data_IF_634980028809
#
_entry.id   IF_634980028809
#
_cell.length_a   1.000
_cell.length_b   1.000
_cell.length_c   1.000
_cell.angle_alpha   90.00
_cell.angle_beta   90.00
_cell.angle_gamma   90.00
#
_symmetry.space_group_name_H-M   'P 1'
#
loop_
_entity.id
_entity.type
_entity.pdbx_description
1 polymer ?
#
# COMPACT_ATOMS: atom_id res chain seq x y z
N UNK A 1 13.39 26.33 -16.45
CA UNK A 1 13.75 25.17 -16.25
C UNK A 1 13.20 24.90 -15.03
N UNK A 2 12.73 25.33 -13.67
CA UNK A 2 12.09 24.70 -12.38
C UNK A 2 10.62 23.88 -13.06
N UNK A 3 9.67 24.89 -13.39
CA UNK A 3 8.54 24.21 -14.20
C UNK A 3 8.19 23.00 -14.71
N UNK A 4 9.35 23.11 -15.89
CA UNK A 4 9.67 21.69 -16.80
C UNK A 4 9.77 20.54 -15.94
N UNK A 5 10.85 20.56 -15.17
CA UNK A 5 11.14 19.32 -14.56
C UNK A 5 10.06 19.21 -13.07
N UNK A 6 9.05 19.59 -12.40
CA UNK A 6 8.00 19.63 -11.91
C UNK A 6 7.14 18.86 -12.50
N UNK A 7 6.92 19.60 -13.83
CA UNK A 7 5.69 18.56 -14.72
C UNK A 7 6.09 17.64 -15.04
N UNK A 8 7.27 17.37 -15.27
CA UNK A 8 8.08 16.02 -15.70
C UNK A 8 7.50 15.19 -14.44
N UNK A 9 7.81 15.34 -13.20
CA UNK A 9 7.70 14.48 -12.24
C UNK A 9 6.28 14.43 -12.12
N UNK A 10 5.59 14.85 -11.90
CA UNK A 10 4.03 15.07 -12.07
C UNK A 10 3.47 13.82 -12.78
N UNK A 11 4.01 13.83 -13.95
CA UNK A 11 3.63 12.93 -15.63
C UNK A 11 4.29 12.17 -15.09
N UNK A 12 5.51 11.50 -14.42
CA UNK A 12 5.98 10.32 -14.41
C UNK A 12 5.24 9.51 -13.11
N UNK A 13 5.20 10.09 -12.19
CA UNK A 13 4.05 9.46 -10.92
C UNK A 13 2.69 9.26 -11.34
N UNK A 14 1.53 10.02 -12.25
CA UNK A 14 0.61 10.12 -12.54
C UNK A 14 0.46 8.75 -13.95
N UNK A 15 1.52 8.42 -14.56
CA UNK A 15 1.66 7.93 -15.39
C UNK A 15 2.22 6.16 -14.92
N UNK A 16 2.84 6.58 -14.29
CA UNK A 16 3.63 5.34 -13.49
C UNK A 16 2.59 4.54 -12.68
N UNK A 17 2.12 5.49 -11.23
CA UNK A 17 1.55 4.99 -10.23
C UNK A 17 -0.37 4.63 -11.31
N UNK A 18 -0.83 5.22 -12.59
CA UNK A 18 -1.85 5.15 -13.40
C UNK A 18 -1.37 3.32 -13.54
N UNK A 19 -0.39 2.90 -14.12
CA UNK A 19 0.15 1.83 -14.45
C UNK A 19 -0.36 0.82 -13.64
N UNK A 20 0.19 1.00 -11.73
CA UNK A 20 -0.19 0.01 -10.96
C UNK A 20 -1.24 -0.13 -10.35
N UNK A 21 -2.07 0.84 -10.62
CA UNK A 21 -3.44 1.08 -10.48
C UNK A 21 -4.55 0.44 -11.67
N UNK A 22 -4.25 -0.06 -12.91
CA UNK A 22 -4.57 -0.63 -13.84
C UNK A 22 -4.44 -2.23 -13.46
N UNK A 23 -3.05 -2.25 -12.58
CA UNK A 23 -2.90 -4.21 -12.60
C UNK A 23 -3.29 -4.66 -11.03
N UNK A 24 -2.85 -3.83 -10.28
CA UNK A 24 -3.14 -4.29 -8.55
C UNK A 24 -4.52 -4.70 -8.35
N UNK A 25 -5.58 -3.73 -8.73
CA UNK A 25 -6.98 -4.22 -8.43
C UNK A 25 -7.35 -5.57 -8.86
N UNK A 26 -7.00 -5.77 -10.18
CA UNK A 26 -7.42 -7.06 -11.17
C UNK A 26 -6.63 -7.92 -10.65
N UNK A 27 -5.32 -8.26 -10.27
CA UNK A 27 -4.35 -9.22 -10.48
C UNK A 27 -5.40 -10.65 -10.03
N UNK A 28 -5.72 -10.64 -8.92
CA UNK A 28 -6.42 -11.72 -8.41
C UNK A 28 -7.36 -12.76 -8.57
N UNK A 29 -8.51 -11.22 -9.22
CA UNK A 29 -9.34 -11.78 -10.00
C UNK A 29 -8.84 -12.16 -11.45
N UNK A 30 -7.69 -11.69 -11.93
CA UNK A 30 -7.57 -12.81 -13.64
C UNK A 30 -7.17 -13.54 -12.86
N UNK A 31 -5.69 -13.95 -12.10
CA UNK A 31 -5.58 -15.10 -11.42
C UNK A 31 -6.53 -16.07 -11.34
N UNK A 32 -7.36 -15.76 -10.73
CA UNK A 32 -8.53 -17.10 -10.78
C UNK A 32 -9.33 -17.27 -11.89
N UNK A 33 -10.17 -16.12 -12.53
CA UNK A 33 -10.93 -16.52 -14.02
C UNK A 33 -10.72 -16.60 -14.96
N UNK A 34 -9.29 -16.09 -15.05
CA UNK A 34 -8.51 -16.35 -16.46
C UNK A 34 -7.28 -17.91 -16.35
N UNK A 35 -6.73 -18.11 -15.75
CA UNK A 35 -5.72 -18.48 -15.19
C UNK A 35 -6.63 -19.86 -14.35
N UNK A 36 -7.57 -19.62 -13.57
CA UNK A 36 -7.89 -20.95 -13.07
C UNK A 36 -7.22 -21.67 -11.35
N UNK A 37 -6.37 -20.39 -11.11
CA UNK A 37 -5.49 -20.54 -9.85
C UNK A 37 -6.98 -20.34 -8.78
N UNK A 38 -6.76 -21.48 -7.56
CA UNK A 38 -7.53 -21.42 -6.20
C UNK A 38 -6.85 -20.32 -5.53
N UNK A 39 -7.62 -20.07 -4.33
CA UNK A 39 -7.13 -19.39 -3.20
C UNK A 39 -6.12 -19.42 -2.17
N UNK A 40 -5.08 -20.46 -2.38
CA UNK A 40 -4.35 -20.95 -1.85
C UNK A 40 -3.37 -20.67 -2.45
N UNK A 41 -3.19 -20.77 -3.53
CA UNK A 41 -2.20 -20.66 -4.63
C UNK A 41 -1.87 -18.73 -4.93
N UNK A 42 -3.00 -18.11 -5.21
CA UNK A 42 -3.30 -16.74 -5.09
C UNK A 42 -2.61 -16.43 -3.95
N UNK A 43 -3.26 -17.02 -2.49
CA UNK A 43 -2.56 -16.44 -1.42
C UNK A 43 -1.28 -16.46 -1.31
N UNK A 44 -0.55 -17.25 -1.35
CA UNK A 44 1.24 -17.98 -1.93
C UNK A 44 1.21 -16.23 -2.70
N UNK A 45 1.17 -16.31 -3.78
CA UNK A 45 1.35 -15.54 -4.56
C UNK A 45 1.81 -14.00 -3.34
N UNK A 46 0.69 -13.83 -3.12
CA UNK A 46 0.57 -12.29 -2.27
C UNK A 46 1.43 -12.74 -0.91
N UNK A 47 1.62 -13.54 -0.46
CA UNK A 47 2.47 -14.08 0.93
C UNK A 47 3.84 -13.74 0.76
N UNK A 48 4.48 -14.19 -0.84
CA UNK A 48 5.92 -14.18 -1.33
C UNK A 48 6.29 -12.76 -1.66
N UNK A 49 4.96 -11.69 -2.43
CA UNK A 49 5.35 -10.34 -2.56
C UNK A 49 5.65 -9.64 -1.61
N UNK A 50 5.07 -10.13 -0.45
CA UNK A 50 5.11 -9.08 1.09
C UNK A 50 5.95 -9.55 1.49
N UNK A 51 6.70 -10.58 1.76
CA UNK A 51 8.23 -11.14 1.82
C UNK A 51 9.77 -10.55 1.08
N UNK A 52 9.10 -10.36 -0.50
CA UNK A 52 10.03 -9.84 -1.24
C UNK A 52 9.80 -8.44 -0.81
N UNK A 53 8.90 -7.96 -0.45
CA UNK A 53 8.39 -6.39 -0.02
C UNK A 53 9.92 -5.95 1.09
N UNK A 54 9.58 -6.73 1.93
CA UNK A 54 10.11 -6.44 2.95
C UNK A 54 12.00 -6.69 2.46
N UNK A 55 12.29 -7.31 2.01
CA UNK A 55 13.74 -7.67 2.05
C UNK A 55 14.32 -6.83 0.47
N UNK A 56 13.24 -6.47 -0.56
CA UNK A 56 13.87 -5.37 -1.81
C UNK A 56 13.81 -4.12 -1.54
N UNK A 57 13.16 -3.88 -0.74
CA UNK A 57 13.03 -2.28 -0.84
C UNK A 57 14.26 -2.00 0.19
N UNK A 58 14.79 -2.27 0.85
CA UNK A 58 16.24 -2.35 1.58
C UNK A 58 17.37 -2.36 0.78
N UNK A 59 17.09 -3.23 -0.36
CA UNK A 59 18.31 -3.78 -1.21
C UNK A 59 18.35 -2.67 -2.39
N UNK A 60 17.16 -2.08 -2.72
CA UNK A 60 17.31 -1.06 -3.76
C UNK A 60 17.85 0.13 -3.40
N UNK A 61 17.26 0.69 -2.08
CA UNK A 61 18.27 1.72 -1.38
C UNK A 61 19.62 1.57 -1.46
N UNK A 62 20.03 0.33 -0.45
CA UNK A 62 21.76 0.49 -0.47
C UNK A 62 22.08 0.48 -2.15
N UNK A 63 21.60 -0.23 -2.90
CA UNK A 63 22.15 0.06 -4.44
C UNK A 63 22.13 1.29 -4.79
N UNK A 64 20.68 1.91 -4.31
CA UNK A 64 20.88 3.43 -4.90
C UNK A 64 21.59 4.38 -4.62
N UNK A 65 22.17 4.05 -2.69
CA UNK A 65 22.72 4.80 -2.05
C UNK A 65 24.53 4.62 -3.07
N UNK A 66 25.16 3.57 -2.83
CA UNK A 66 26.07 3.10 -3.44
C UNK A 66 26.63 3.60 -4.91
N UNK A 67 25.40 3.24 -5.33
CA UNK A 67 26.02 3.75 -7.26
C UNK A 67 25.69 5.06 -6.85
N UNK A 68 24.68 5.74 -5.95
CA UNK A 68 24.08 7.29 -6.80
C UNK A 68 24.07 7.47 -8.11
N UNK A 69 23.21 6.27 -8.99
CA UNK A 69 22.79 6.51 -10.04
C UNK A 69 20.92 5.83 -10.13
N UNK A 70 20.69 6.84 -9.17
CA UNK A 70 19.01 6.70 -9.42
C UNK A 70 18.06 6.98 -10.41
N UNK A 71 18.60 7.43 -11.48
CA UNK A 71 18.07 7.48 -12.84
C UNK A 71 17.97 6.73 -13.38
N UNK A 72 19.31 5.68 -13.46
CA UNK A 72 19.94 4.69 -14.22
C UNK A 72 19.00 3.45 -13.79
N UNK A 73 19.06 3.56 -12.05
CA UNK A 73 18.30 2.29 -11.56
C UNK A 73 16.71 2.19 -11.83
N UNK A 74 16.47 3.55 -11.80
CA UNK A 74 15.10 3.81 -11.87
C UNK A 74 14.72 3.15 -13.92
N UNK A 75 15.10 3.64 -14.48
CA UNK A 75 15.10 3.16 -15.80
C UNK A 75 15.32 1.51 -15.84
N UNK A 76 16.42 1.33 -14.88
CA UNK A 76 16.42 -0.67 -14.86
C UNK A 76 15.29 -1.30 -14.77
N UNK A 77 14.73 -1.03 -13.38
CA UNK A 77 13.62 -1.28 -12.53
C UNK A 77 12.03 -1.44 -14.08
N UNK A 78 12.07 0.33 -14.26
CA UNK A 78 11.01 -0.20 -15.39
C UNK A 78 11.28 -0.59 -16.78
N UNK A 79 12.45 -1.10 -16.94
CA UNK A 79 12.10 -1.57 -18.19
C UNK A 79 12.24 -3.32 -17.61
N UNK A 80 12.48 -3.57 -16.74
CA UNK A 80 12.74 -4.92 -15.93
C UNK A 80 11.01 -5.17 -15.80
N UNK A 81 10.44 -4.25 -15.03
CA UNK A 81 8.98 -4.33 -15.03
C UNK A 81 8.01 -4.22 -16.06
N UNK A 82 8.40 -3.84 -17.13
CA UNK A 82 7.90 -4.25 -18.63
C UNK A 82 8.22 -5.38 -18.99
N UNK A 83 9.21 -6.33 -18.57
CA UNK A 83 10.11 -7.74 -19.41
C UNK A 83 8.84 -8.19 -18.88
N UNK A 84 9.05 -8.30 -16.81
CA UNK A 84 8.13 -9.40 -16.40
C UNK A 84 7.06 -9.29 -17.18
N UNK A 85 6.11 -8.18 -17.19
CA UNK A 85 4.42 -8.34 -17.61
C UNK A 85 4.29 -8.70 -18.93
N UNK A 86 5.30 -8.59 -19.55
CA UNK A 86 5.15 -9.42 -20.89
C UNK A 86 5.82 -10.90 -20.50
N UNK A 87 6.79 -11.50 -19.92
CA UNK A 87 6.36 -12.57 -19.40
C UNK A 87 5.27 -13.48 -18.66
N UNK A 88 5.08 -12.39 -17.62
CA UNK A 88 3.74 -12.85 -16.77
C UNK A 88 2.37 -13.00 -17.55
N UNK A 89 1.34 -12.35 -18.62
CA UNK A 89 0.85 -12.59 -19.67
C UNK A 89 1.34 -14.17 -20.75
N UNK A 90 2.26 -14.33 -20.90
CA UNK A 90 2.17 -15.22 -21.37
C UNK A 90 2.40 -16.70 -20.83
N UNK A 91 2.67 -16.30 -19.03
CA UNK A 91 2.78 -17.39 -18.42
C UNK A 91 2.05 -18.85 -18.29
N UNK A 92 2.55 -19.65 -18.30
CA UNK A 92 1.35 -21.21 -18.67
C UNK A 92 1.30 -22.12 -17.99
N UNK A 93 2.55 -21.90 -16.76
CA UNK A 93 2.94 -22.52 -15.69
C UNK A 93 2.83 -22.04 -14.00
N UNK A 94 2.17 -22.79 -13.20
CA UNK A 94 2.20 -22.41 -11.83
C UNK A 94 3.79 -21.55 -11.14
N UNK A 95 4.86 -22.29 -11.65
CA UNK A 95 6.05 -21.78 -11.32
C UNK A 95 6.57 -20.61 -12.13
N UNK A 96 6.23 -20.84 -12.70
CA UNK A 96 6.90 -19.42 -13.74
C UNK A 96 5.51 -18.11 -13.68
N UNK A 97 4.07 -18.08 -13.22
CA UNK A 97 3.73 -17.48 -13.06
C UNK A 97 4.02 -16.99 -11.43
N UNK A 98 4.51 -17.33 -10.85
CA UNK A 98 5.57 -17.41 -8.86
C UNK A 98 6.24 -16.53 -9.60
N UNK A 99 7.04 -16.64 -10.65
CA UNK A 99 8.39 -16.23 -10.81
C UNK A 99 8.28 -14.86 -11.75
N UNK A 100 7.01 -14.69 -12.12
CA UNK A 100 6.70 -13.29 -13.11
C UNK A 100 6.26 -12.58 -12.19
N UNK A 101 5.41 -12.95 -11.44
CA UNK A 101 4.69 -11.88 -10.49
C UNK A 101 5.48 -11.51 -9.48
N UNK A 102 6.91 -12.64 -8.87
CA UNK A 102 7.77 -11.91 -7.89
C UNK A 102 8.88 -10.91 -8.72
N UNK A 103 9.21 -11.23 -9.96
CA UNK A 103 10.31 -10.92 -10.62
C UNK A 103 9.78 -9.47 -11.09
N UNK A 104 8.10 -9.02 -11.20
CA UNK A 104 7.32 -8.05 -11.44
C UNK A 104 7.23 -6.78 -10.19
N UNK A 105 6.84 -7.41 -9.25
CA UNK A 105 7.21 -6.76 -8.03
C UNK A 105 8.51 -6.85 -7.16
N UNK A 106 9.37 -7.41 -7.94
CA UNK A 106 10.99 -7.10 -7.23
C UNK A 106 11.43 -5.94 -7.61
N UNK A 107 10.99 -5.53 -9.18
CA UNK A 107 11.15 -4.34 -10.07
C UNK A 107 10.22 -3.43 -9.62
N UNK A 108 9.11 -3.39 -9.72
CA UNK A 108 8.03 -2.31 -9.04
C UNK A 108 8.27 -1.48 -7.78
N UNK A 109 8.90 -2.56 -6.89
CA UNK A 109 9.30 -2.40 -5.38
C UNK A 109 10.50 -1.02 -5.72
N UNK A 110 11.59 -1.11 -6.56
CA UNK A 110 12.53 -0.50 -6.75
C UNK A 110 12.22 1.18 -7.74
N UNK A 111 11.28 0.79 -8.11
CA UNK A 111 11.02 2.23 -9.33
C UNK A 111 10.62 3.30 -8.26
N UNK A 112 9.58 3.18 -6.95
CA UNK A 112 9.13 4.30 -6.16
C UNK A 112 9.99 4.82 -5.26
N UNK A 113 11.05 4.17 -4.56
CA UNK A 113 12.26 4.44 -4.27
C UNK A 113 12.97 5.48 -4.66
N UNK A 114 13.50 4.92 -5.62
CA UNK A 114 14.41 5.90 -6.77
C UNK A 114 13.27 7.24 -7.03
N UNK A 115 12.49 7.17 -7.13
CA UNK A 115 11.59 8.44 -8.38
C UNK A 115 11.45 8.98 -6.69
N UNK A 116 11.51 9.11 -5.51
CA UNK A 116 10.96 9.45 -4.48
C UNK A 116 12.17 10.41 -4.02
N UNK A 117 13.73 9.64 -3.86
CA UNK A 117 14.65 10.10 -3.96
C UNK A 117 15.11 11.35 -4.84
N UNK A 118 14.89 11.49 -5.98
CA UNK A 118 15.13 12.44 -7.54
C UNK A 118 14.37 13.39 -7.08
N UNK A 119 13.16 13.03 -6.67
CA UNK A 119 12.13 14.21 -6.69
C UNK A 119 12.05 14.99 -5.20
N UNK A 120 12.50 14.64 -4.06
CA UNK A 120 12.50 15.06 -3.08
C UNK A 120 13.69 15.77 -3.06
N UNK A 121 14.97 15.25 -3.48
CA UNK A 121 16.23 16.38 -4.07
C UNK A 121 15.99 17.70 -4.72
N UNK A 122 15.12 17.23 -5.76
CA UNK A 122 14.55 18.65 -6.52
C UNK A 122 13.76 19.56 -5.66
N UNK A 123 13.03 19.12 -4.78
CA UNK A 123 11.81 19.78 -4.12
C UNK A 123 12.51 20.52 -3.54
N UNK A 124 13.26 20.18 -2.62
CA UNK A 124 14.49 20.78 -1.63
C UNK A 124 15.84 21.99 -2.30
N UNK A 125 16.13 21.96 -3.36
CA UNK A 125 16.66 22.81 -4.00
C UNK A 125 15.92 23.39 -4.82
N UNK A 126 14.32 23.42 -5.53
CA UNK A 126 13.96 24.16 -6.20
C UNK A 126 12.85 24.84 -5.50
N UNK A 127 12.86 24.58 -4.16
CA UNK A 127 11.73 25.10 -3.25
C UNK A 127 10.16 24.55 -3.47
N UNK A 128 10.10 23.22 -3.97
CA UNK A 128 9.22 22.66 -4.37
C UNK A 128 8.03 21.78 -3.63
N UNK A 129 6.85 21.50 -3.72
CA UNK A 129 5.77 20.96 -3.02
C UNK A 129 5.82 18.96 -3.56
N UNK A 130 6.89 18.38 -2.97
CA UNK A 130 6.68 17.29 -2.88
C UNK A 130 5.28 16.46 -2.57
N UNK A 131 4.68 16.48 -1.57
CA UNK A 131 3.53 16.41 -1.57
C UNK A 131 2.30 16.25 -2.71
N UNK A 132 2.73 17.61 -3.28
CA UNK A 132 1.90 17.84 -4.31
C UNK A 132 2.18 17.30 -5.51
N UNK A 133 3.23 17.18 -5.57
CA UNK A 133 3.80 16.12 -6.85
C UNK A 133 3.63 14.64 -7.23
N UNK A 134 3.66 13.95 -5.44
CA UNK A 134 3.75 13.10 -5.44
C UNK A 134 1.91 12.85 -5.44
N UNK A 135 0.83 13.86 -4.93
CA UNK A 135 -0.66 13.47 -5.24
C UNK A 135 -0.92 12.98 -6.43
N UNK A 136 -0.20 13.88 -7.36
CA UNK A 136 -0.58 13.18 -8.86
C UNK A 136 -0.87 11.43 -8.79
N UNK A 137 0.22 11.00 -8.60
CA UNK A 137 0.06 9.80 -8.39
C UNK A 137 -1.24 8.89 -7.95
N UNK A 138 -1.08 8.96 -6.82
CA UNK A 138 -3.01 8.88 -6.36
C UNK A 138 -3.75 9.44 -7.47
N UNK A 139 -4.07 10.08 -8.34
CA UNK A 139 -4.96 10.42 -8.83
C UNK A 139 -4.97 9.64 -10.35
N UNK A 140 -3.86 9.42 -10.64
CA UNK A 140 -3.21 8.77 -12.06
C UNK A 140 -4.08 7.16 -11.56
N UNK A 141 -3.21 6.33 -10.76
CA UNK A 141 -4.09 5.40 -10.42
C UNK A 141 -5.56 5.08 -9.96
N UNK A 142 -6.31 6.13 -9.63
CA UNK A 142 -7.55 5.82 -9.72
C UNK A 142 -8.52 6.18 -10.78
N UNK A 143 -8.04 7.55 -12.01
CA UNK A 143 -8.24 7.33 -13.14
C UNK A 143 -8.02 6.09 -14.25
N UNK A 144 -6.69 5.31 -14.14
CA UNK A 144 -6.23 4.51 -14.89
C UNK A 144 -7.26 3.33 -14.27
N UNK A 145 -7.25 3.15 -12.88
CA UNK A 145 -8.15 1.87 -12.35
C UNK A 145 -9.19 2.01 -13.00
N UNK A 146 -10.10 3.20 -13.34
CA UNK A 146 -11.22 3.48 -14.08
C UNK A 146 -11.63 2.88 -15.14
N UNK A 147 -10.33 3.56 -15.97
CA UNK A 147 -10.42 3.28 -17.33
C UNK A 147 -10.43 1.83 -17.94
N UNK A 148 -9.32 0.72 -16.82
CA UNK A 148 -9.17 -0.64 -17.36
C UNK A 148 -10.43 -1.10 -17.04
N UNK A 149 -11.01 -0.69 -15.63
CA UNK A 149 -12.44 -1.72 -15.55
C UNK A 149 -13.20 -1.97 -16.39
N UNK A 150 -13.63 -0.57 -17.02
CA UNK A 150 -14.74 -0.35 -18.15
C UNK A 150 -14.18 -1.27 -19.51
N UNK A 151 -12.69 -1.10 -19.45
CA UNK A 151 -12.18 -1.61 -20.73
C UNK A 151 -12.49 -3.54 -20.55
N UNK A 152 -12.09 -4.16 -19.50
CA UNK A 152 -12.34 -5.22 -19.02
C UNK A 152 -13.84 -5.93 -18.63
N UNK A 153 -14.68 -5.37 -18.73
CA UNK A 153 -15.80 -5.35 -18.96
C UNK A 153 -16.22 -5.74 -20.45
N UNK A 154 -15.93 -5.18 -21.08
CA UNK A 154 -15.98 -5.20 -22.78
C UNK A 154 -15.21 -6.67 -23.31
N UNK A 155 -13.55 -6.26 -23.03
CA UNK A 155 -12.46 -6.71 -23.78
C UNK A 155 -12.34 -8.02 -22.77
N UNK A 156 -12.73 -8.52 -21.89
CA UNK A 156 -12.53 -9.68 -20.82
C UNK A 156 -10.98 -9.08 -20.18
N UNK A 157 -10.28 -9.79 -18.73
CA UNK A 157 -9.42 -9.10 -18.36
C UNK A 157 -8.23 -9.17 -18.63
N UNK A 158 -7.45 -10.28 -19.32
CA UNK A 158 -6.44 -10.40 -19.76
C UNK A 158 -5.76 -9.15 -20.68
N UNK A 159 -6.48 -8.63 -21.79
CA UNK A 159 -6.22 -7.81 -22.77
C UNK A 159 -6.05 -6.42 -21.73
N UNK A 160 -6.93 -5.82 -21.27
CA UNK A 160 -7.22 -4.65 -20.76
C UNK A 160 -5.85 -4.50 -19.73
N UNK A 161 -5.97 -5.09 -18.76
CA UNK A 161 -4.99 -5.51 -17.45
C UNK A 161 -3.71 -5.39 -17.97
N UNK A 162 -2.97 -6.28 -19.18
CA UNK A 162 -1.33 -6.62 -19.42
C UNK A 162 -1.32 -5.35 -19.99
N UNK A 163 -1.67 -5.12 -21.39
CA UNK A 163 -1.68 -4.35 -22.43
C UNK A 163 -1.68 -2.54 -22.01
N UNK A 164 -2.42 -2.38 -21.11
CA UNK A 164 -2.66 -0.63 -20.43
C UNK A 164 -1.38 -0.64 -19.24
N UNK A 165 -1.22 -1.68 -18.84
CA UNK A 165 0.06 -1.76 -17.82
C UNK A 165 1.71 -1.24 -18.46
N UNK A 166 1.64 -2.10 -19.76
CA UNK A 166 2.83 -2.05 -20.42
C UNK A 166 2.81 -0.58 -21.04
N UNK A 167 1.68 -0.61 -22.27
CA UNK A 167 1.63 0.65 -22.58
C UNK A 167 1.82 2.27 -21.33
N UNK A 168 1.62 2.10 -20.12
CA UNK A 168 1.91 3.07 -19.57
C UNK A 168 3.22 3.60 -18.80
N UNK A 169 4.11 1.71 -18.81
CA UNK A 169 5.01 1.86 -18.16
C UNK A 169 6.13 2.43 -19.61
N UNK A 170 5.68 1.93 -20.78
CA UNK A 170 6.32 2.36 -21.84
C UNK A 170 6.74 3.80 -22.16
N UNK A 171 5.34 4.29 -21.43
CA UNK A 171 5.15 5.66 -21.56
C UNK A 171 6.18 6.80 -20.18
N UNK A 172 6.10 5.53 -18.96
CA UNK A 172 7.10 6.27 -18.08
C UNK A 172 8.65 6.58 -18.01
N UNK A 173 9.20 5.34 -18.90
CA UNK A 173 10.37 5.30 -19.56
C UNK A 173 10.81 6.56 -20.11
N UNK A 174 10.44 6.97 -21.39
CA UNK A 174 10.89 8.05 -21.81
C UNK A 174 10.93 9.45 -21.02
N UNK A 175 9.91 9.56 -20.03
CA UNK A 175 9.79 10.21 -19.01
C UNK A 175 10.48 10.29 -17.87
N UNK A 176 11.17 9.38 -17.58
CA UNK A 176 12.21 9.53 -16.21
C UNK A 176 13.63 9.90 -17.29
N UNK A 177 13.46 9.98 -18.39
CA UNK A 177 15.24 10.45 -19.31
C UNK A 177 15.25 12.19 -18.86
N UNK A 178 13.94 12.51 -18.72
CA UNK A 178 13.65 13.94 -18.75
C UNK A 178 14.01 14.70 -17.27
N UNK A 179 14.21 13.34 -16.47
CA UNK A 179 14.57 14.17 -14.73
C UNK A 179 16.49 14.65 -15.02
N UNK A 180 16.23 15.60 -13.83
CA UNK A 180 17.46 16.20 -13.99
C UNK A 180 18.54 15.57 -13.53
N UNK A 181 20.10 15.23 -14.03
CA UNK A 181 20.91 14.91 -13.68
C UNK A 181 21.31 15.12 -12.22
N UNK A 182 21.74 13.62 -11.59
CA UNK A 182 21.50 13.89 -10.30
C UNK A 182 23.31 14.27 -10.37
N UNK A 183 23.59 15.34 -9.57
CA UNK A 183 24.84 15.97 -9.42
C UNK A 183 25.60 15.45 -7.94
N UNK A 184 26.85 14.91 -8.32
CA UNK A 184 27.32 13.79 -7.20
C UNK A 184 28.05 14.36 -6.32
N UNK A 185 27.45 15.95 -5.61
CA UNK A 185 28.09 16.96 -4.36
C UNK A 185 26.98 16.18 -3.51
N UNK A 186 27.55 15.86 -2.17
CA UNK A 186 27.85 15.55 -1.12
C UNK A 186 25.86 16.12 -0.29
N UNK A 187 25.52 15.23 0.91
CA UNK A 187 26.00 15.07 2.37
C UNK A 187 26.00 13.50 2.60
N UNK A 188 27.43 13.08 3.34
CA UNK A 188 26.67 12.09 3.98
C UNK A 188 26.98 12.65 5.50
N UNK A 189 25.32 12.66 5.86
CA UNK A 189 25.12 12.54 7.44
C UNK A 189 25.71 11.38 7.10
N UNK A 190 26.66 10.45 8.58
CA UNK A 190 27.19 9.18 9.00
C UNK A 190 26.09 9.11 10.06
N UNK A 191 24.87 8.80 9.70
CA UNK A 191 24.29 8.44 10.89
C UNK A 191 24.83 7.39 11.54
N UNK A 192 25.59 7.33 12.55
CA UNK A 192 26.24 6.04 13.44
C UNK A 192 25.23 5.43 13.93
N UNK A 193 25.31 4.56 13.07
CA UNK A 193 24.09 3.15 13.80
C UNK A 193 24.61 3.26 15.27
N UNK A 194 24.10 4.14 16.00
CA UNK A 194 24.04 3.81 17.12
C UNK A 194 23.59 2.11 17.62
N UNK A 195 24.19 1.64 18.28
CA UNK A 195 23.78 0.10 18.65
C UNK A 195 22.10 0.13 19.17
N UNK A 196 21.29 0.07 18.49
CA UNK A 196 20.25 0.00 18.65
C UNK A 196 19.39 -0.88 19.48
N UNK A 197 19.56 -0.89 20.68
CA UNK A 197 19.29 -2.31 21.52
C UNK A 197 17.51 -2.68 20.82
N UNK A 198 18.00 -3.33 20.06
CA UNK A 198 16.51 -4.34 19.40
C UNK A 198 15.26 -4.65 20.69
N UNK A 199 16.31 -5.12 21.95
CA UNK A 199 15.60 -5.62 23.69
C UNK A 199 14.99 -4.75 23.82
N UNK A 200 15.30 -3.49 23.81
CA UNK A 200 14.91 -2.20 24.26
C UNK A 200 13.52 -2.09 23.82
N UNK A 201 13.20 -2.11 22.42
CA UNK A 201 12.02 -1.73 21.70
C UNK A 201 11.34 -2.84 21.91
N UNK A 202 11.59 -3.86 22.01
CA UNK A 202 10.51 -5.46 22.42
C UNK A 202 10.44 -5.08 23.93
N UNK A 203 10.83 -4.31 24.57
CA UNK A 203 10.14 -4.57 26.26
C UNK A 203 9.72 -3.34 26.04
N UNK A 204 9.35 -2.57 25.57
CA UNK A 204 8.77 -1.37 25.67
C UNK A 204 7.12 -1.73 25.26
N UNK A 205 6.14 -1.57 26.09
CA UNK A 205 4.78 -2.22 26.22
C UNK A 205 4.25 -1.25 25.21
N UNK A 206 4.48 -0.16 25.46
CA UNK A 206 3.78 0.88 24.37
C UNK A 206 4.14 0.31 23.04
N UNK A 207 5.42 0.50 22.56
CA UNK A 207 5.43 0.00 21.27
C UNK A 207 4.97 -1.52 20.73
N UNK A 208 5.07 -2.59 21.46
CA UNK A 208 4.48 -3.84 21.50
C UNK A 208 2.92 -3.64 21.50
N UNK A 209 2.30 -2.58 22.07
CA UNK A 209 0.84 -2.29 22.08
C UNK A 209 0.28 -1.63 20.28
N UNK A 210 1.29 -1.12 20.15
CA UNK A 210 0.66 -0.58 18.67
C UNK A 210 0.73 -1.39 17.76
N UNK A 211 2.10 -2.16 17.66
CA UNK A 211 2.27 -3.39 16.88
C UNK A 211 0.96 -4.08 16.78
N UNK A 212 0.74 -4.40 17.88
CA UNK A 212 -0.20 -5.48 17.95
C UNK A 212 -1.91 -4.66 17.47
N UNK A 213 -2.24 -3.89 17.76
CA UNK A 213 -3.26 -3.13 17.45
C UNK A 213 -2.98 -3.02 15.89
N UNK A 214 -1.89 -2.13 15.18
CA UNK A 214 -1.44 -2.11 13.59
C UNK A 214 -1.51 -3.77 13.26
N UNK A 215 -1.06 -4.96 13.54
CA UNK A 215 -1.76 -6.30 12.74
C UNK A 215 -2.90 -6.30 12.91
N UNK A 216 -3.98 -5.97 14.37
CA UNK A 216 -5.27 -6.72 13.88
C UNK A 216 -6.24 -5.48 13.11
N UNK A 217 -5.84 -4.71 12.91
CA UNK A 217 -6.25 -3.14 11.89
C UNK A 217 -6.01 -3.21 10.83
N UNK A 218 -4.51 -2.83 10.58
CA UNK A 218 -3.94 -2.86 9.08
C UNK A 218 -3.55 -3.84 8.17
N UNK A 219 -2.98 -4.63 9.10
CA UNK A 219 -2.53 -6.25 8.38
C UNK A 219 -3.87 -6.75 7.71
N UNK A 220 -4.87 -7.15 9.02
CA UNK A 220 -5.96 -7.55 8.45
C UNK A 220 -7.01 -6.96 7.01
N UNK A 221 -7.13 -6.18 7.23
CA UNK A 221 -7.28 -4.97 6.39
C UNK A 221 -6.58 -5.05 4.44
N UNK A 222 -5.77 -4.52 4.81
CA UNK A 222 -4.60 -5.04 3.63
C UNK A 222 -4.54 -6.51 2.82
N UNK A 223 -4.38 -7.40 3.81
CA UNK A 223 -4.81 -8.79 3.39
C UNK A 223 -6.33 -9.08 3.11
N UNK A 224 -7.08 -8.86 3.65
CA UNK A 224 -8.49 -9.09 3.31
C UNK A 224 -9.10 -8.85 2.20
N UNK A 225 -8.43 -6.81 1.97
CA UNK A 225 -8.48 -6.26 0.40
C UNK A 225 -8.05 -6.67 -0.45
N UNK A 226 -7.10 -7.57 -0.50
CA UNK A 226 -6.31 -8.44 -1.67
C UNK A 226 -7.25 -9.27 -1.91
N UNK A 227 -8.43 -9.82 -1.35
CA UNK A 227 -9.57 -10.06 -2.07
C UNK A 227 -10.90 -9.80 -2.44
N UNK A 228 -10.58 -8.73 -2.49
CA UNK A 228 -12.01 -7.69 -2.40
C UNK A 228 -12.40 -7.89 -4.37
N UNK A 229 -11.70 -7.62 -4.77
CA UNK A 229 -11.91 -8.02 -6.34
C UNK A 229 -12.85 -9.28 -6.66
N UNK A 230 -12.14 -10.23 -5.95
CA UNK A 230 -12.97 -11.89 -5.88
C UNK A 230 -13.97 -11.64 -5.59
N UNK A 231 -13.93 -11.26 -4.31
CA UNK A 231 -15.44 -10.89 -3.82
C UNK A 231 -16.77 -9.94 -4.60
N UNK A 232 -16.18 -9.40 -5.26
CA UNK A 232 -17.30 -8.18 -6.15
C UNK A 232 -17.12 -9.59 -7.46
N UNK A 233 -16.32 -9.68 -7.96
CA UNK A 233 -16.74 -10.36 -9.14
C UNK A 233 -16.78 -11.74 -9.15
N UNK A 234 -16.33 -12.37 -8.25
CA UNK A 234 -16.48 -13.97 -8.57
C UNK A 234 -18.06 -14.59 -7.59
N UNK A 235 -17.98 -13.77 -5.96
CA UNK A 235 -18.75 -14.32 -5.04
C UNK A 235 -20.12 -13.32 -5.40
N UNK A 236 -19.79 -11.94 -5.76
CA UNK A 236 -21.50 -11.04 -5.69
C UNK A 236 -21.92 -10.95 -7.51
N UNK A 237 -21.15 -11.93 -8.30
CA UNK A 237 -21.25 -11.49 -9.93
C UNK A 237 -21.11 -10.31 -10.12
N UNK A 238 -20.72 -9.13 -9.63
CA UNK A 238 -20.42 -7.99 -10.49
C UNK A 238 -19.94 -7.96 -11.23
N UNK A 239 -19.55 -6.63 -11.91
CA UNK A 239 -18.80 -6.43 -13.09
C UNK A 239 -17.49 -5.94 -13.03
N UNK A 240 -16.91 -5.84 -13.60
CA UNK A 240 -15.26 -6.10 -13.00
C UNK A 240 -14.79 -4.14 -13.66
N UNK A 241 -15.78 -3.00 -13.82
CA UNK A 241 -16.28 -2.16 -13.67
C UNK A 241 -16.43 -1.66 -11.61
N UNK A 242 -16.64 -2.82 -10.88
CA UNK A 242 -17.06 -2.22 -10.25
C UNK A 242 -16.11 -1.96 -8.83
N UNK A 243 -14.73 -2.98 -9.59
CA UNK A 243 -13.56 -3.22 -9.16
C UNK A 243 -12.88 -1.63 -8.85
N UNK A 244 -13.27 -1.28 -10.02
CA UNK A 244 -12.63 0.55 -10.37
C UNK A 244 -13.33 0.94 -9.24
N UNK A 245 -14.82 0.85 -9.62
CA UNK A 245 -15.77 2.24 -8.49
C UNK A 245 -15.08 1.66 -7.39
N UNK A 246 -14.84 0.87 -6.32
CA UNK A 246 -14.53 0.36 -5.01
C UNK A 246 -13.03 1.31 -5.19
N UNK A 247 -12.17 1.48 -6.47
CA UNK A 247 -11.12 2.02 -6.05
C UNK A 247 -11.33 3.27 -6.13
N UNK A 248 -12.41 4.10 -6.50
CA UNK A 248 -13.10 5.28 -6.78
C UNK A 248 -12.94 6.16 -4.93
N UNK A 249 -14.09 4.99 -4.85
CA UNK A 249 -14.50 5.30 -3.54
C UNK A 249 -13.91 5.15 -2.43
N UNK A 250 -12.61 4.24 -2.57
CA UNK A 250 -11.89 3.83 -1.13
C UNK A 250 -10.97 5.96 -1.34
N UNK A 251 -9.67 5.81 -2.14
CA UNK A 251 -9.34 6.62 -2.81
C UNK A 251 -9.27 7.92 -2.76
N UNK A 252 -10.60 8.35 -3.38
CA UNK A 252 -10.83 10.17 -3.17
C UNK A 252 -10.98 10.66 -2.10
N UNK A 253 -12.05 9.71 -0.89
CA UNK A 253 -12.27 10.86 0.47
C UNK A 253 -11.00 10.04 1.21
N UNK A 254 -10.21 9.36 0.87
CA UNK A 254 -8.99 9.03 1.45
C UNK A 254 -8.15 10.70 1.61
N UNK A 255 -7.81 11.03 0.13
CA UNK A 255 -6.79 11.68 -0.38
C UNK A 255 -7.75 13.08 0.30
N UNK A 256 -9.09 13.53 0.52
CA UNK A 256 -9.54 14.73 1.14
C UNK A 256 -9.60 14.75 2.49
N UNK A 257 -9.39 13.48 2.81
CA UNK A 257 -9.66 13.04 4.23
C UNK A 257 -8.21 13.35 5.07
N UNK A 258 -7.27 12.90 4.72
CA UNK A 258 -5.94 13.35 5.07
C UNK A 258 -5.44 14.83 5.23
N UNK A 259 -6.11 15.33 4.42
CA UNK A 259 -6.30 17.18 3.95
C UNK A 259 -6.60 17.44 6.30
N UNK A 260 -7.27 16.62 6.45
CA UNK A 260 -7.78 17.33 7.62
C UNK A 260 -7.62 16.23 8.90
N UNK A 261 -7.45 14.91 8.75
CA UNK A 261 -6.95 13.85 9.79
C UNK A 261 -6.27 14.36 10.83
N UNK A 262 -5.44 15.22 10.78
CA UNK A 262 -4.59 15.66 11.80
C UNK A 262 -5.40 16.18 12.82
N UNK A 263 -5.62 17.27 12.44
CA UNK A 263 -6.89 18.37 12.94
C UNK A 263 -8.05 17.95 13.51
N UNK A 264 -8.49 16.65 12.87
CA UNK A 264 -9.75 15.68 13.64
C UNK A 264 -9.03 14.97 15.01
N UNK A 265 -7.79 14.26 14.68
CA UNK A 265 -7.31 13.96 15.63
C UNK A 265 -6.66 14.38 16.75
N UNK A 266 -6.15 15.46 16.47
CA UNK A 266 -5.98 16.43 18.18
C UNK A 266 -6.78 16.48 18.65
N UNK A 267 -8.54 16.97 17.54
CA UNK A 267 -9.82 17.60 18.53
C UNK A 267 -10.27 16.75 19.04
N UNK A 268 -10.43 15.49 18.80
CA UNK A 268 -10.66 14.42 19.80
C UNK A 268 -10.11 13.20 20.71
N UNK A 269 -8.87 13.43 20.06
CA UNK A 269 -7.71 12.44 20.92
C UNK A 269 -7.60 11.23 20.20
N UNK A 270 -6.61 10.63 20.37
CA UNK A 270 -5.99 9.15 19.83
C UNK A 270 -6.86 8.53 20.07
N UNK A 271 -7.07 7.98 21.72
CA UNK A 271 -7.90 7.08 21.56
C UNK A 271 -9.53 7.26 21.21
N UNK A 272 -10.05 7.86 21.54
CA UNK A 272 -11.21 8.21 20.58
C UNK A 272 -11.76 8.03 19.19
N UNK A 273 -10.50 8.59 18.60
CA UNK A 273 -10.15 8.62 16.94
C UNK A 273 -10.12 7.13 16.75
N UNK A 274 -8.89 5.97 17.50
CA UNK A 274 -8.96 4.68 17.31
C UNK A 274 -10.38 4.21 16.95
N UNK A 275 -10.74 3.78 18.75
CA UNK A 275 -12.10 3.19 18.66
C UNK A 275 -13.20 3.52 17.72
N UNK A 276 -12.94 5.07 16.79
CA UNK A 276 -14.02 5.25 15.96
C UNK A 276 -13.92 4.81 14.46
N UNK A 277 -12.38 4.85 14.12
CA UNK A 277 -11.70 3.33 13.58
C UNK A 277 -12.36 2.68 13.38
N UNK A 278 -11.91 1.92 14.98
CA UNK A 278 -12.33 0.23 14.23
C UNK A 278 -13.85 0.07 14.66
N UNK A 279 -14.63 0.71 15.04
CA UNK A 279 -16.11 0.65 14.91
C UNK A 279 -16.92 0.70 13.64
N UNK A 280 -15.95 1.89 12.90
CA UNK A 280 -16.37 2.03 11.32
C UNK A 280 -15.70 1.04 10.76
N UNK A 281 -14.85 0.09 10.80
CA UNK A 281 -14.41 -0.93 10.26
C UNK A 281 -14.98 -2.28 10.58
N UNK A 282 -15.65 -2.44 11.51
CA UNK A 282 -16.60 -3.21 12.47
C UNK A 282 -17.68 -3.53 11.35
N UNK A 283 -18.67 -2.02 11.27
CA UNK A 283 -19.25 -1.79 10.07
C UNK A 283 -19.02 -2.18 8.77
N UNK A 284 -17.77 -1.72 8.11
CA UNK A 284 -17.48 -2.09 6.73
C UNK A 284 -17.10 -3.68 6.64
N UNK A 285 -16.52 -4.18 7.98
CA UNK A 285 -16.19 -5.76 7.40
C UNK A 285 -17.33 -6.81 7.38
N UNK A 286 -18.30 -5.92 8.54
CA UNK A 286 -19.51 -6.62 9.04
C UNK A 286 -20.38 -6.46 7.59
N UNK A 287 -20.47 -5.94 7.08
CA UNK A 287 -21.59 -5.70 5.64
C UNK A 287 -20.78 -6.24 4.66
N UNK A 288 -19.83 -6.30 4.15
CA UNK A 288 -18.77 -7.55 3.44
C UNK A 288 -18.93 -9.55 3.78
N UNK A 289 -19.34 -9.51 5.42
CA UNK A 289 -19.75 -10.96 5.34
C UNK A 289 -21.13 -10.99 5.16
N UNK A 290 -21.93 -10.32 5.32
CA UNK A 290 -23.26 -10.87 5.61
C UNK A 290 -23.83 -10.15 4.01
N UNK A 291 -23.77 -8.90 3.56
CA UNK A 291 -23.94 -8.65 2.46
C UNK A 291 -23.92 -9.35 0.73
N UNK A 292 -25.42 -9.67 0.59
CA UNK A 292 -25.15 -10.12 -1.13
C UNK A 292 -25.10 -8.82 -1.75
N UNK A 293 -25.19 -7.57 -1.67
CA UNK A 293 -25.53 -6.42 -2.06
C UNK A 293 -23.89 -5.80 -2.92
N UNK A 294 -23.58 -5.68 -3.50
CA UNK A 294 -22.41 -5.12 -4.46
C UNK A 294 -22.53 -3.76 -3.94
N UNK A 295 -23.67 -3.01 -3.93
CA UNK A 295 -23.87 -1.64 -4.04
C UNK A 295 -23.31 -1.29 -2.65
N UNK A 296 -24.10 -2.15 -1.55
CA UNK A 296 -23.67 -2.08 -0.17
C UNK A 296 -22.52 -2.37 0.23
N UNK A 297 -21.50 -3.30 -0.46
CA UNK A 297 -20.06 -3.20 -0.35
C UNK A 297 -19.47 -1.95 -0.83
N UNK A 298 -19.76 -1.69 -2.04
CA UNK A 298 -19.22 -0.04 -2.62
C UNK A 298 -19.45 0.94 -1.45
N UNK A 299 -20.83 1.04 -1.11
CA UNK A 299 -21.15 2.49 -0.10
C UNK A 299 -20.22 2.62 1.09
N UNK A 300 -20.51 1.67 1.93
CA UNK A 300 -19.18 1.29 2.84
C UNK A 300 -17.91 1.04 3.11
N UNK A 301 -17.61 1.42 1.88
CA UNK A 301 -16.04 1.18 1.69
C UNK A 301 -15.59 2.75 1.63
N UNK A 302 -16.36 3.51 1.80
CA UNK A 302 -15.66 5.32 2.07
C UNK A 302 -15.53 5.57 3.10
N UNK A 303 -15.90 3.99 4.29
CA UNK A 303 -15.28 4.56 5.66
C UNK A 303 -13.59 4.44 5.49
N UNK A 304 -12.88 3.49 4.94
CA UNK A 304 -11.79 3.11 4.35
C UNK A 304 -10.97 4.37 4.62
N UNK A 305 -11.38 5.93 4.16
CA UNK A 305 -10.55 6.76 4.74
C UNK A 305 -9.37 6.78 5.97
N UNK A 306 -10.52 6.88 7.16
CA UNK A 306 -10.25 6.86 8.44
C UNK A 306 -9.59 5.84 8.75
N UNK A 307 -9.28 4.67 8.37
CA UNK A 307 -8.33 3.61 8.58
C UNK A 307 -6.91 4.08 7.91
N UNK A 308 -7.11 4.68 6.70
CA UNK A 308 -5.53 5.14 6.04
C UNK A 308 -4.77 6.09 7.01
N UNK A 309 -5.93 7.24 7.44
CA UNK A 309 -5.55 8.02 8.28
C UNK A 309 -4.83 7.71 9.56
N UNK A 310 -5.33 6.73 10.14
CA UNK A 310 -4.79 5.60 11.32
C UNK A 310 -3.30 5.40 11.13
N UNK A 311 -3.39 4.64 9.92
CA UNK A 311 -1.96 4.18 9.45
C UNK A 311 -0.91 5.52 9.17
N UNK A 312 -1.60 6.01 8.51
CA UNK A 312 -0.60 7.27 7.95
C UNK A 312 0.19 8.49 8.64
N UNK A 313 -0.96 8.31 10.01
CA UNK A 313 -0.77 9.24 10.82
C UNK A 313 -0.86 9.13 12.41
N UNK A 314 -1.71 8.63 12.46
CA UNK A 314 -2.00 7.70 13.70
C UNK A 314 -0.60 7.18 14.25
N UNK A 315 -0.50 5.86 13.74
CA UNK A 315 0.34 4.76 14.50
C UNK A 315 2.14 5.22 14.03
N UNK A 316 2.32 5.76 12.89
CA UNK A 316 3.59 6.21 12.83
C UNK A 316 3.73 7.95 14.42
N UNK A 317 2.80 8.61 14.36
CA UNK A 317 2.95 9.51 15.76
C UNK A 317 2.85 8.90 17.09
N UNK A 318 1.98 8.16 17.01
CA UNK A 318 2.59 7.14 18.36
C UNK A 318 3.58 6.10 18.43
N UNK A 319 4.19 5.57 17.27
CA UNK A 319 5.65 5.23 17.64
C UNK A 319 6.81 6.25 18.06
N UNK A 320 6.32 7.78 17.87
CA UNK A 320 7.41 8.55 17.66
C UNK A 320 7.51 9.58 18.75
N UNK A 321 6.11 9.23 19.74
CA UNK A 321 5.91 9.78 21.46
C UNK A 321 6.23 8.71 22.06
N UNK A 322 6.39 7.44 21.76
CA UNK A 322 6.71 5.89 22.55
C UNK A 322 7.80 5.39 22.94
N UNK A 323 8.64 6.14 21.91
CA UNK A 323 9.91 5.30 21.66
C UNK A 323 10.87 6.45 21.83
N UNK A 324 12.39 6.36 22.42
CA UNK A 324 13.20 7.56 22.29
C UNK A 324 13.49 7.87 20.87
N UNK A 325 13.94 9.35 20.90
CA UNK A 325 14.39 9.72 19.17
C UNK A 325 15.89 8.81 18.69
N UNK A 326 16.37 7.97 19.51
CA UNK A 326 17.53 7.66 19.32
C UNK A 326 17.45 6.28 18.94
N UNK A 327 16.16 5.41 18.87
CA UNK A 327 15.71 4.21 18.32
C UNK A 327 14.71 4.45 17.49
N UNK A 328 14.25 5.37 17.27
CA UNK A 328 12.75 6.19 16.40
C UNK A 328 13.49 5.33 14.57
N UNK A 329 14.15 5.50 13.98
CA UNK A 329 14.63 4.69 13.37
C UNK A 329 14.62 3.33 13.26
N UNK A 330 14.56 2.63 14.07
CA UNK A 330 14.96 1.21 14.23
C UNK A 330 13.00 0.55 14.27
N UNK A 331 12.78 1.21 15.34
CA UNK A 331 11.18 1.32 15.44
C UNK A 331 10.50 1.24 14.12
N UNK A 332 10.60 2.38 13.28
CA UNK A 332 9.97 2.57 12.36
C UNK A 332 10.16 1.40 11.07
N UNK A 333 11.56 0.75 10.89
CA UNK A 333 11.74 -0.06 10.15
C UNK A 333 11.16 -1.63 10.81
N UNK A 334 11.28 -2.02 12.12
CA UNK A 334 10.75 -3.16 12.95
C UNK A 334 9.16 -2.94 12.49
N UNK A 335 8.55 -1.74 12.94
CA UNK A 335 7.09 -1.67 12.15
C UNK A 335 6.80 -2.40 10.76
N UNK A 336 7.69 -1.53 10.23
CA UNK A 336 7.09 -1.76 8.65
C UNK A 336 7.70 -3.44 8.54
N UNK A 337 8.85 -4.26 9.18
CA UNK A 337 8.98 -5.40 8.88
C UNK A 337 7.85 -6.37 9.47
N UNK A 338 7.44 -5.90 10.81
CA UNK A 338 5.90 -6.78 11.00
C UNK A 338 4.75 -6.53 10.62
N UNK A 339 4.41 -5.18 9.76
CA UNK A 339 3.58 -5.31 8.64
C UNK A 339 3.75 -6.19 7.51
N UNK A 340 4.68 -6.17 6.94
CA UNK A 340 4.83 -7.19 6.13
C UNK A 340 4.96 -8.41 6.07
N UNK A 341 5.62 -9.24 7.05
CA UNK A 341 5.51 -10.31 7.61
C UNK A 341 4.21 -10.73 7.85
N UNK A 342 2.98 -9.97 8.52
CA UNK A 342 1.62 -10.08 9.08
C UNK A 342 0.97 -10.21 7.65
N UNK A 343 1.20 -9.30 6.38
CA UNK A 343 0.45 -9.38 5.34
C UNK A 343 0.89 -10.54 4.59
N UNK A 344 2.10 -11.11 4.96
CA UNK A 344 2.15 -12.39 3.99
C UNK A 344 1.43 -13.89 5.13
N UNK A 345 1.79 -13.23 6.49
CA UNK A 345 0.74 -14.83 7.02
C UNK A 345 -0.76 -14.57 6.48
N UNK A 346 -1.06 -13.46 6.95
CA UNK A 346 -2.81 -12.88 6.72
C UNK A 346 -2.93 -13.68 5.01
N UNK A 347 -2.03 -12.86 4.43
CA UNK A 347 -2.34 -13.09 2.68
C UNK A 347 -2.36 -14.52 2.33
N UNK A 348 -1.60 -15.03 3.00
CA UNK A 348 -1.50 -16.59 2.98
C UNK A 348 -3.13 -17.38 3.54
N UNK A 349 -3.09 -16.93 4.60
CA UNK A 349 -4.25 -17.89 5.83
C UNK A 349 -5.29 -17.41 5.06
N UNK A 350 -6.20 -16.11 4.54
CA UNK A 350 -7.20 -15.35 3.68
C UNK A 350 -7.17 -16.09 2.69
N UNK A 351 -6.34 -16.87 1.63
CA UNK A 351 -5.70 -17.72 0.96
C UNK A 351 -7.08 -18.95 0.58
N UNK A 352 -6.13 -19.47 1.92
CA UNK A 352 -6.70 -20.54 2.40
C UNK A 352 -8.06 -20.60 3.01
N UNK A 353 -8.82 -19.73 3.45
CA UNK A 353 -9.50 -19.91 3.99
C UNK A 353 -10.58 -19.43 2.74
N UNK A 354 -10.35 -18.54 1.53
CA UNK A 354 -10.89 -18.54 0.20
C UNK A 354 -11.39 -19.47 -0.45
N UNK A 355 -10.65 -20.90 -0.20
CA UNK A 355 -10.46 -21.90 -0.90
C UNK A 355 -11.52 -22.69 -0.69
N UNK A 356 -11.31 -23.13 0.98
CA UNK A 356 -12.05 -24.33 1.40
C UNK A 356 -13.55 -23.60 2.05
N UNK A 357 -13.46 -22.14 2.10
CA UNK A 357 -15.24 -21.52 2.86
C UNK A 357 -15.16 -20.55 1.64
N UNK A 358 -15.27 -19.34 1.46
CA UNK A 358 -15.25 -17.92 0.80
C UNK A 358 -14.97 -16.65 1.29
N UNK A 359 -15.42 -15.88 0.43
CA UNK A 359 -14.86 -14.38 0.65
C UNK A 359 -15.85 -13.73 1.27
N UNK A 360 -16.63 -14.17 2.38
CA UNK A 360 -17.17 -14.17 3.45
C UNK A 360 -16.61 -14.14 4.61
N UNK A 361 -16.35 -15.59 4.74
CA UNK A 361 -15.04 -15.98 5.79
C UNK A 361 -14.00 -15.16 6.10
N UNK A 362 -13.24 -14.68 5.22
CA UNK A 362 -12.39 -13.88 4.98
C UNK A 362 -12.34 -12.71 5.60
N UNK A 363 -13.94 -11.69 5.71
CA UNK A 363 -14.07 -10.36 6.45
C UNK A 363 -14.79 -11.16 7.14
N UNK A 364 -15.41 -12.18 7.98
CA UNK A 364 -16.01 -12.44 9.60
C UNK A 364 -15.09 -12.38 10.16
N UNK A 365 -13.85 -13.31 9.86
CA UNK A 365 -12.73 -13.40 10.50
C UNK A 365 -11.91 -12.06 10.68
N UNK A 366 -12.09 -10.98 9.64
CA UNK A 366 -11.44 -9.69 9.95
C UNK A 366 -12.89 -8.94 10.66
N UNK A 367 -13.47 -8.71 10.90
CA UNK A 367 -14.71 -8.19 11.85
C UNK A 367 -14.44 -9.13 13.05
N UNK A 368 -13.70 -10.36 13.46
CA UNK A 368 -13.78 -10.90 14.90
C UNK A 368 -12.18 -9.84 15.56
N UNK A 369 -11.37 -9.88 14.42
CA UNK A 369 -10.10 -9.06 14.31
C UNK A 369 -10.50 -7.41 15.08
N UNK A 370 -11.18 -7.01 14.23
CA UNK A 370 -11.92 -6.01 14.80
C UNK A 370 -12.27 -5.68 15.98
N UNK A 371 -13.32 -6.55 16.79
CA UNK A 371 -14.15 -6.20 17.29
C UNK A 371 -12.87 -6.81 19.15
N UNK A 372 -11.97 -7.78 18.73
CA UNK A 372 -10.34 -7.56 19.33
C UNK A 372 -10.19 -6.46 19.82
N UNK A 373 -9.73 -5.99 18.70
CA UNK A 373 -9.15 -4.74 18.78
C UNK A 373 -9.58 -3.39 19.77
N UNK A 374 -11.35 -3.22 19.50
CA UNK A 374 -11.97 -2.42 20.00
C UNK A 374 -12.18 -2.86 21.65
N UNK A 375 -12.19 -4.07 21.84
CA UNK A 375 -11.84 -4.70 23.35
C UNK A 375 -10.24 -4.71 23.82
N UNK A 376 -9.68 -4.63 23.24
CA UNK A 376 -8.41 -3.91 23.60
C UNK A 376 -8.28 -2.12 23.66
N UNK A 377 -8.62 -1.25 22.85
CA UNK A 377 -8.55 -0.04 23.02
C UNK A 377 -9.75 0.46 24.11
N UNK A 378 -11.14 -0.26 24.31
CA UNK A 378 -11.73 0.53 25.42
C UNK A 378 -10.63 0.24 26.71
N UNK A 379 -10.56 -0.96 27.13
CA UNK A 379 -9.51 -1.41 27.95
C UNK A 379 -8.05 -0.68 28.43
N UNK A 380 -7.43 -0.08 27.77
CA UNK A 380 -6.12 0.20 27.64
C UNK A 380 -5.63 1.76 28.03
N UNK A 381 -5.33 2.07 28.56
CA UNK A 381 -4.88 3.33 29.33
C UNK A 381 -3.29 3.79 28.40
N UNK A 382 -2.86 2.57 27.45
CA UNK A 382 -1.27 3.30 26.43
C UNK A 382 -1.65 4.76 26.12
N UNK A 383 -3.05 5.15 25.80
CA UNK A 383 -3.55 6.39 25.02
C UNK A 383 -3.60 7.80 25.88
N UNK A 384 -3.28 7.21 27.08
CA UNK A 384 -4.20 8.80 27.96
C UNK A 384 -2.95 9.71 28.05
N UNK A 385 -1.47 8.99 27.57
CA UNK A 385 -0.42 9.93 27.95
C UNK A 385 0.00 10.89 26.34
N UNK A 386 -0.91 10.58 25.65
CA UNK A 386 -0.70 11.19 24.35
C UNK A 386 -1.94 12.63 24.58
N UNK A 387 -3.02 12.10 25.03
CA UNK A 387 -4.39 12.37 24.85
C UNK A 387 -4.33 13.89 25.94
N UNK A 388 -3.10 13.92 26.80
CA UNK A 388 -2.65 14.77 27.68
C UNK A 388 -1.93 15.76 27.28
N UNK A 389 -1.10 15.39 26.29
CA UNK A 389 -0.10 16.70 25.79
C UNK A 389 -0.91 17.46 24.47
N UNK A 390 -1.86 17.68 24.57
CA UNK A 390 -3.01 18.65 23.79
C UNK A 390 -2.04 19.86 24.01
N UNK A 391 -1.41 20.29 22.54
CA UNK A 391 -0.68 21.32 22.50
C UNK A 391 0.60 21.42 21.60
N UNK A 392 1.63 20.15 21.52
CA UNK A 392 2.79 20.25 20.78
C UNK A 392 2.69 18.81 19.83
N UNK A 393 1.97 19.22 18.59
CA UNK A 393 2.58 18.20 17.49
C UNK A 393 2.43 19.62 16.35
N UNK A 394 4.24 19.01 16.04
CA UNK A 394 4.63 20.17 15.13
C UNK A 394 3.43 20.78 14.21
#
# INVERSE_FOLDING_TARGET
>A
MKNRFSLSFKAFYFIYLGAVGTFMPYVNVYLEKSVGLNGSQIGLIAALSSVVGFTVIPIWGVVGDKTRKYNALLRVSLAGALVMVALYHKAATYPMIIFCAIGLETMRLGTIPMTDTVTTKYCHESGGNYGAIRAMGSLGYMLASMAVGFLADKFGLDGPIFASYAFLLAIAIPISFTFPKNGNKEEREEDKLQKSSFKELLANKNYIFILCIAILTTVVVDSAMSYAGNHLVSTLHGTKSLISWMTFITVLPEVLFLMVAIKVINKIGFKKYYILVVISMIVRFGVYSFSNNQYAFLAVSVVHCLGVAMVTVGNLTYIRNSVNSAVLGTAITLFNAAMSIGRAIFGYAFGIVYQYGNSYMIYMLGTAAFVVALIILIRTNHFDKLDVKKGHVF
#
